data_IF_563834332936
#
_entry.id   IF_563834332936
#
_cell.length_a   1.000
_cell.length_b   1.000
_cell.length_c   1.000
_cell.angle_alpha   90.00
_cell.angle_beta   90.00
_cell.angle_gamma   90.00
#
_symmetry.space_group_name_H-M   'P 1'
#
loop_
_entity.id
_entity.type
_entity.pdbx_description
1 polymer ?
#
# COMPACT_ATOMS: atom_id res chain seq x y z
N UNK A 1 31.46 25.58 38.16
CA UNK A 1 29.74 25.49 37.23
C UNK A 1 30.29 25.34 35.78
N UNK A 2 29.85 23.95 35.43
CA UNK A 2 30.39 23.81 34.15
C UNK A 2 28.90 24.14 33.25
N UNK A 3 29.48 24.81 31.85
CA UNK A 3 28.52 25.17 30.67
C UNK A 3 28.17 23.78 30.33
N UNK A 4 26.93 24.37 30.11
CA UNK A 4 25.59 22.98 29.34
C UNK A 4 26.06 23.22 27.70
N UNK A 5 26.40 21.97 27.26
CA UNK A 5 26.53 22.05 25.56
C UNK A 5 25.17 22.65 25.03
N UNK A 6 25.30 23.59 24.39
CA UNK A 6 24.28 24.23 23.24
C UNK A 6 23.73 23.31 21.96
N UNK A 7 22.84 22.41 22.21
CA UNK A 7 22.65 21.25 21.26
C UNK A 7 21.84 22.47 19.76
N UNK A 8 22.39 22.14 18.85
CA UNK A 8 22.48 22.61 17.48
C UNK A 8 21.01 22.00 17.27
N UNK A 9 20.04 22.39 17.28
CA UNK A 9 19.16 21.23 16.57
C UNK A 9 19.01 21.51 14.69
N UNK A 10 19.91 20.91 14.25
CA UNK A 10 20.22 20.31 12.95
C UNK A 10 18.78 19.93 12.34
N UNK A 11 17.86 20.98 12.40
CA UNK A 11 16.45 20.68 11.40
C UNK A 11 16.80 20.32 10.20
N UNK A 12 16.70 18.73 9.89
CA UNK A 12 16.73 18.30 8.62
C UNK A 12 16.51 19.51 7.21
N UNK A 13 17.33 19.61 6.39
CA UNK A 13 16.68 20.81 5.56
C UNK A 13 15.58 20.35 4.79
N UNK A 14 14.35 20.98 4.96
CA UNK A 14 13.01 21.23 4.01
C UNK A 14 13.61 20.85 2.89
N UNK A 15 12.21 19.90 1.90
CA UNK A 15 13.09 19.77 0.78
C UNK A 15 12.03 20.89 0.26
N UNK A 16 13.11 21.38 -0.81
CA UNK A 16 12.66 22.80 -1.73
C UNK A 16 12.04 22.04 -2.92
N UNK A 17 10.80 22.70 -3.48
CA UNK A 17 10.18 22.81 -4.85
C UNK A 17 8.48 23.33 -4.69
N UNK A 18 8.11 23.79 -5.87
CA UNK A 18 7.23 23.84 -6.30
C UNK A 18 6.05 23.55 -5.36
N UNK A 19 4.84 24.10 -5.01
CA UNK A 19 3.94 23.90 -3.84
C UNK A 19 2.65 24.24 -4.20
N UNK A 20 1.79 23.36 -4.07
CA UNK A 20 0.56 23.39 -4.30
C UNK A 20 -0.41 24.76 -3.24
N UNK A 21 -1.33 25.15 -3.69
CA UNK A 21 -1.71 25.98 -3.05
C UNK A 21 -2.13 25.65 -1.29
N UNK A 22 -1.85 24.60 -1.08
CA UNK A 22 -2.44 24.34 0.23
C UNK A 22 -1.08 23.92 0.76
N UNK A 23 0.15 24.72 0.36
CA UNK A 23 1.52 24.72 0.71
C UNK A 23 2.36 23.04 0.62
N UNK A 24 1.63 22.10 0.51
CA UNK A 24 2.44 20.65 -0.13
C UNK A 24 2.79 21.18 -1.29
N UNK A 25 4.13 20.19 -1.20
CA UNK A 25 4.88 19.95 -2.42
C UNK A 25 4.39 19.50 -3.76
N UNK A 26 4.05 20.42 -4.70
CA UNK A 26 3.40 19.88 -6.26
C UNK A 26 4.22 18.67 -6.61
N UNK A 27 3.19 17.82 -6.71
CA UNK A 27 4.54 16.50 -7.40
C UNK A 27 5.01 16.97 -8.62
N UNK A 28 6.29 17.72 -8.68
CA UNK A 28 7.26 18.06 -9.91
C UNK A 28 8.04 17.13 -9.46
N UNK A 29 7.84 15.52 -10.16
CA UNK A 29 9.43 15.20 -10.67
C UNK A 29 8.87 13.98 -11.28
N UNK A 30 8.85 13.89 -12.33
CA UNK A 30 8.47 12.29 -13.16
C UNK A 30 9.41 11.95 -12.79
N UNK A 31 8.89 10.26 -12.36
CA UNK A 31 9.38 9.66 -12.36
C UNK A 31 10.62 8.87 -12.79
N UNK A 32 12.21 9.32 -12.42
CA UNK A 32 13.11 8.74 -12.95
C UNK A 32 13.12 7.71 -14.24
N UNK A 33 13.01 8.07 -15.75
CA UNK A 33 12.75 7.20 -16.85
C UNK A 33 12.99 5.89 -16.58
N UNK A 34 13.97 5.42 -16.30
CA UNK A 34 14.34 4.37 -15.76
C UNK A 34 13.75 3.28 -14.75
N UNK A 35 13.23 4.14 -13.76
CA UNK A 35 12.42 3.59 -13.07
C UNK A 35 10.45 3.49 -13.41
N UNK A 36 10.61 4.36 -14.51
CA UNK A 36 8.95 4.34 -15.37
C UNK A 36 9.21 2.97 -16.33
N UNK A 37 10.41 2.89 -16.52
CA UNK A 37 10.70 1.75 -17.35
C UNK A 37 10.84 0.20 -16.70
N UNK A 38 10.90 -0.12 -15.49
CA UNK A 38 11.04 -0.81 -14.59
C UNK A 38 9.85 -1.47 -14.18
N UNK A 39 8.97 -0.41 -14.00
CA UNK A 39 7.31 -0.78 -13.59
C UNK A 39 6.59 -0.53 -14.88
N UNK A 40 6.71 0.20 -15.92
CA UNK A 40 6.48 -0.71 -17.28
C UNK A 40 6.29 -2.20 -17.41
N UNK A 41 7.72 -2.78 -17.60
CA UNK A 41 8.39 -4.21 -17.44
C UNK A 41 7.33 -4.97 -16.33
N UNK A 42 7.86 -4.77 -15.01
CA UNK A 42 6.92 -5.39 -14.51
C UNK A 42 5.19 -5.59 -14.18
N UNK A 43 4.54 -4.32 -14.70
CA UNK A 43 3.04 -4.56 -15.10
C UNK A 43 2.56 -4.88 -16.45
N UNK A 44 3.68 -5.14 -17.51
CA UNK A 44 3.85 -6.07 -18.41
C UNK A 44 2.67 -4.98 -19.38
N UNK A 45 2.87 -3.00 -18.54
CA UNK A 45 2.60 -2.42 -20.22
C UNK A 45 3.32 -1.34 -20.32
N UNK A 46 3.04 -0.63 -21.14
CA UNK A 46 3.69 0.38 -21.91
C UNK A 46 4.20 1.46 -20.84
N UNK A 47 5.30 2.58 -21.08
CA UNK A 47 5.95 3.37 -20.52
C UNK A 47 5.08 4.65 -20.42
N UNK A 48 4.28 4.97 -21.15
CA UNK A 48 3.05 5.88 -20.86
C UNK A 48 2.21 5.35 -20.34
N UNK A 49 1.39 4.09 -20.21
CA UNK A 49 0.83 4.10 -18.84
C UNK A 49 1.11 3.83 -17.81
N UNK A 50 2.45 3.54 -17.86
CA UNK A 50 3.33 3.06 -16.31
C UNK A 50 3.21 5.08 -15.75
N UNK A 51 3.56 5.42 -16.30
CA UNK A 51 3.36 7.45 -16.32
C UNK A 51 2.33 7.92 -15.81
N UNK A 52 1.10 7.06 -16.76
CA UNK A 52 0.01 8.15 -16.10
C UNK A 52 -1.04 7.26 -15.09
N UNK A 53 -0.55 6.67 -14.78
CA UNK A 53 -1.23 5.56 -13.70
C UNK A 53 -0.73 5.38 -12.47
N UNK A 54 -1.11 5.98 -11.39
CA UNK A 54 -0.94 5.46 -9.81
C UNK A 54 -0.96 4.21 -9.40
N UNK A 55 -1.62 2.96 -9.91
CA UNK A 55 -1.21 2.29 -9.73
C UNK A 55 0.22 1.39 -9.97
N UNK A 56 1.12 2.11 -10.95
CA UNK A 56 2.45 1.77 -11.03
C UNK A 56 3.30 2.30 -10.04
N UNK A 57 2.86 2.66 -8.81
CA UNK A 57 3.74 2.93 -7.98
C UNK A 57 4.08 2.14 -6.85
N UNK A 58 3.39 1.05 -6.94
CA UNK A 58 3.58 0.03 -5.68
C UNK A 58 2.93 -1.58 -6.17
N UNK A 59 2.75 -2.49 -5.45
CA UNK A 59 2.95 -4.19 -5.78
C UNK A 59 1.71 -4.05 -6.20
N UNK A 60 0.55 -4.34 -5.35
CA UNK A 60 -0.22 -4.39 -5.63
C UNK A 60 -0.83 -3.86 -6.83
N UNK A 61 -0.57 -2.49 -7.30
CA UNK A 61 -1.12 -1.75 -8.40
C UNK A 61 -0.49 -1.99 -9.64
N UNK A 62 0.76 -2.97 -9.51
CA UNK A 62 1.36 -3.52 -10.76
C UNK A 62 0.63 -4.84 -10.80
N UNK A 63 0.17 -5.25 -10.06
CA UNK A 63 -0.74 -6.39 -9.86
C UNK A 63 -2.12 -6.57 -10.57
N UNK A 64 -2.54 -5.38 -10.37
CA UNK A 64 -4.23 -4.54 -10.85
C UNK A 64 -3.85 -4.39 -12.52
N UNK A 65 -2.90 -3.85 -13.00
CA UNK A 65 -2.29 -3.20 -13.67
C UNK A 65 -2.25 -4.60 -14.87
N UNK A 66 -1.43 -5.20 -14.25
CA UNK A 66 -1.01 -6.80 -15.14
C UNK A 66 -2.65 -7.59 -15.72
N UNK A 67 -3.29 -7.45 -14.64
CA UNK A 67 -4.72 -8.13 -14.90
C UNK A 67 -4.46 -9.68 -14.11
N UNK A 68 -3.65 -9.41 -13.65
CA UNK A 68 -3.39 -10.77 -12.15
C UNK A 68 -4.84 -10.36 -11.09
N UNK A 69 -4.88 -9.65 -10.16
CA UNK A 69 -6.15 -9.33 -9.13
C UNK A 69 -7.40 -8.57 -10.16
N UNK A 70 -8.56 -8.52 -9.62
CA UNK A 70 -9.16 -7.93 -10.20
C UNK A 70 -9.75 -6.64 -9.01
N UNK A 71 -10.46 -5.44 -9.23
CA UNK A 71 -10.76 -4.18 -8.90
C UNK A 71 -11.33 -4.70 -7.24
N UNK A 72 -12.09 -5.89 -6.97
CA UNK A 72 -12.69 -5.68 -5.93
C UNK A 72 -11.32 -6.11 -4.59
N UNK A 73 -10.09 -7.09 -5.21
CA UNK A 73 -8.83 -7.56 -4.09
C UNK A 73 -8.22 -6.71 -4.33
N UNK A 74 -8.09 -5.62 -5.19
CA UNK A 74 -6.99 -4.56 -5.17
C UNK A 74 -7.91 -3.28 -3.72
N UNK A 75 -9.28 -3.24 -4.09
CA UNK A 75 -9.53 -2.50 -3.18
C UNK A 75 -9.41 -2.86 -1.70
N UNK A 76 -9.73 -4.40 -1.45
CA UNK A 76 -9.59 -4.95 -0.33
C UNK A 76 -7.84 -4.78 0.40
N UNK A 77 -7.04 -5.21 -0.63
CA UNK A 77 -5.33 -4.50 0.10
C UNK A 77 -5.23 -3.72 0.10
N UNK A 78 -5.79 -2.60 -0.09
CA UNK A 78 -5.65 -1.26 -0.23
C UNK A 78 -6.20 -0.56 1.18
N UNK A 79 -7.31 -1.55 1.32
CA UNK A 79 -8.10 -1.49 2.46
C UNK A 79 -7.74 -1.64 4.04
N UNK A 80 -6.84 -3.05 4.12
CA UNK A 80 -6.27 -3.71 4.86
C UNK A 80 -4.65 -2.86 5.30
N UNK A 81 -3.78 -2.09 3.97
CA UNK A 81 -2.90 -1.70 4.08
C UNK A 81 -2.99 -0.46 5.30
N UNK A 82 -4.61 0.30 4.90
CA UNK A 82 -4.28 1.31 5.87
C UNK A 82 -4.81 0.95 6.96
N UNK A 83 -5.22 -0.05 7.48
CA UNK A 83 -5.76 -0.55 8.67
C UNK A 83 -4.15 -0.96 9.13
N UNK A 84 -3.22 -1.33 8.36
CA UNK A 84 -2.05 -2.02 9.05
C UNK A 84 -1.39 -0.30 9.64
N UNK A 85 -1.17 0.62 8.47
CA UNK A 85 -0.95 1.72 8.35
C UNK A 85 -0.94 2.49 9.60
N UNK A 86 -2.39 2.61 10.03
CA UNK A 86 -2.80 3.00 11.76
C UNK A 86 -2.50 2.49 12.64
N UNK A 87 -2.54 0.95 12.75
CA UNK A 87 -2.36 0.29 13.45
C UNK A 87 -0.48 0.36 14.25
N UNK A 88 0.15 0.37 13.39
CA UNK A 88 1.65 0.76 12.99
C UNK A 88 1.69 1.97 13.67
N UNK A 89 1.03 2.82 13.08
CA UNK A 89 1.26 4.43 13.75
C UNK A 89 1.25 4.60 15.51
N UNK A 90 -0.47 4.04 15.09
CA UNK A 90 -0.81 3.76 16.81
C UNK A 90 0.41 3.04 18.13
N UNK A 91 1.04 2.29 17.53
CA UNK A 91 1.70 1.02 18.02
C UNK A 91 3.14 1.80 18.41
N UNK A 92 2.99 3.07 17.93
CA UNK A 92 4.59 3.78 17.29
C UNK A 92 5.48 2.86 16.97
N UNK A 93 4.97 2.10 15.91
CA UNK A 93 6.43 1.21 15.09
C UNK A 93 6.60 2.47 14.01
N UNK A 94 7.68 2.18 13.44
CA UNK A 94 7.90 2.91 12.10
C UNK A 94 7.28 3.06 11.17
N UNK A 95 6.24 3.87 11.00
CA UNK A 95 5.20 3.99 9.46
C UNK A 95 5.88 3.23 8.31
N UNK A 96 6.03 2.19 7.69
CA UNK A 96 6.66 1.86 6.43
C UNK A 96 6.19 2.90 5.90
N UNK A 97 7.23 3.00 4.83
CA UNK A 97 7.08 3.87 3.83
C UNK A 97 6.35 3.38 2.58
N UNK A 98 4.72 3.25 3.08
CA UNK A 98 4.12 2.34 1.81
C UNK A 98 3.94 3.55 0.67
N UNK A 99 4.03 2.94 -0.43
CA UNK A 99 4.15 3.63 -1.33
C UNK A 99 2.29 3.87 -2.23
N UNK A 100 1.19 2.83 -1.38
CA UNK A 100 0.20 2.95 -1.43
C UNK A 100 -0.37 4.32 -0.96
N UNK A 101 -1.15 4.90 -1.80
CA UNK A 101 -1.95 6.03 -1.36
C UNK A 101 -2.92 5.70 0.19
N UNK A 102 -2.27 5.96 1.28
CA UNK A 102 -2.78 5.93 2.58
C UNK A 102 -2.94 6.86 2.83
N UNK A 103 -4.41 7.55 2.69
CA UNK A 103 -4.62 8.72 3.43
C UNK A 103 -4.78 8.67 4.80
N UNK A 104 -3.68 9.29 5.30
CA UNK A 104 -4.00 9.22 6.94
C UNK A 104 -2.93 10.01 7.62
N UNK A 105 -3.47 11.46 8.14
CA UNK A 105 -2.63 11.98 9.31
C UNK A 105 -3.15 11.01 10.64
N UNK A 106 -2.05 10.75 12.11
CA UNK A 106 -2.18 10.31 13.40
C UNK A 106 -3.13 11.54 13.36
N UNK A 107 -4.95 10.32 14.23
CA UNK A 107 -5.82 10.85 14.42
C UNK A 107 -5.04 11.38 16.06
N UNK A 108 -5.56 12.35 16.40
CA UNK A 108 -5.46 12.89 17.99
C UNK A 108 -6.34 11.78 18.85
N UNK A 109 -5.82 10.57 18.52
CA UNK A 109 -7.00 9.16 19.18
C UNK A 109 -6.44 8.61 20.53
N UNK A 110 -8.29 8.55 21.25
CA UNK A 110 -7.82 8.02 22.76
C UNK A 110 -8.28 6.46 22.65
N UNK A 111 -7.68 5.97 23.60
CA UNK A 111 -7.78 4.67 24.15
C UNK A 111 -8.83 4.06 23.34
N UNK A 112 -10.35 4.15 23.24
CA UNK A 112 -11.30 3.83 22.57
C UNK A 112 -11.04 3.62 21.02
N UNK A 113 -10.64 4.52 20.22
CA UNK A 113 -10.11 4.64 18.73
C UNK A 113 -8.72 4.07 18.36
N UNK A 114 -7.89 3.69 19.05
CA UNK A 114 -7.08 1.90 19.52
C UNK A 114 -7.52 0.99 18.79
N UNK A 115 -7.90 0.83 20.30
CA UNK A 115 -8.50 -0.46 20.22
C UNK A 115 -9.51 -0.78 19.39
N UNK A 116 -9.86 -0.19 18.73
CA UNK A 116 -10.73 -0.43 17.46
C UNK A 116 -10.21 -0.64 16.64
N UNK A 117 -9.40 0.26 15.78
CA UNK A 117 -8.44 -0.04 15.12
C UNK A 117 -7.50 -1.41 15.36
N UNK A 118 -6.90 -1.60 16.51
CA UNK A 118 -6.04 -2.83 16.69
C UNK A 118 -6.59 -4.11 16.57
N UNK A 119 -8.31 -4.10 17.22
CA UNK A 119 -9.39 -4.83 16.85
C UNK A 119 -9.83 -5.69 15.72
N UNK A 120 -10.13 -4.72 14.52
CA UNK A 120 -10.47 -4.81 13.49
C UNK A 120 -8.90 -5.28 12.44
N UNK A 121 -7.47 -4.72 13.14
CA UNK A 121 -6.40 -4.86 11.94
C UNK A 121 -6.18 -6.79 12.74
N UNK A 122 -6.00 -6.65 13.49
CA UNK A 122 -5.95 -8.35 14.10
C UNK A 122 -6.80 -9.32 13.50
N UNK A 123 -8.28 -8.71 13.66
CA UNK A 123 -9.53 -9.10 13.00
C UNK A 123 -9.08 -9.71 11.37
N UNK A 124 -8.83 -8.71 10.85
CA UNK A 124 -8.70 -9.24 9.51
C UNK A 124 -7.08 -9.88 8.66
N UNK A 125 -5.94 -9.64 10.10
CA UNK A 125 -5.13 -10.52 10.06
C UNK A 125 -5.32 -12.06 10.29
N UNK A 126 -6.11 -12.37 11.01
CA UNK A 126 -6.53 -13.78 11.94
C UNK A 126 -7.53 -14.47 10.53
N UNK A 127 -7.86 -13.54 9.13
CA UNK A 127 -8.74 -14.31 8.11
C UNK A 127 -7.38 -14.49 7.18
N UNK A 128 -6.57 -14.06 6.97
CA UNK A 128 -5.71 -14.30 6.01
C UNK A 128 -4.30 -14.87 6.41
N UNK A 129 -4.12 -15.99 7.72
CA UNK A 129 -3.06 -15.96 8.55
C UNK A 129 -2.61 -17.14 7.61
N UNK A 130 -3.32 -17.98 6.91
CA UNK A 130 -2.59 -18.82 6.25
C UNK A 130 -1.88 -18.35 4.70
N UNK A 131 -2.04 -17.48 4.57
CA UNK A 131 -1.68 -16.43 3.18
C UNK A 131 -0.55 -15.61 3.41
N UNK A 132 -0.39 -15.37 4.70
CA UNK A 132 0.31 -14.06 5.49
C UNK A 132 1.67 -13.56 4.59
N UNK A 133 2.48 -14.87 4.10
CA UNK A 133 3.79 -14.32 3.88
C UNK A 133 3.61 -13.82 2.09
N UNK A 134 2.28 -13.94 1.60
CA UNK A 134 2.24 -13.38 0.58
C UNK A 134 1.43 -12.34 0.45
N UNK A 135 0.88 -12.30 1.39
CA UNK A 135 -0.68 -10.75 1.48
C UNK A 135 0.51 -9.35 2.35
N UNK A 136 1.58 -10.16 3.31
CA UNK A 136 2.51 -8.98 3.84
C UNK A 136 3.69 -8.47 2.83
N UNK A 137 4.09 -9.70 1.87
CA UNK A 137 4.82 -8.58 0.69
C UNK A 137 4.02 -7.95 0.04
N UNK A 138 3.04 -7.96 -1.02
CA UNK A 138 2.54 -7.32 -1.48
C UNK A 138 1.61 -6.40 -1.16
N UNK A 139 0.86 -6.47 0.00
CA UNK A 139 0.31 -5.46 0.43
C UNK A 139 0.97 -4.48 1.08
N UNK A 140 1.68 -4.92 2.07
CA UNK A 140 2.94 -4.22 2.71
C UNK A 140 4.04 -3.63 1.83
N UNK A 141 3.77 -3.48 0.66
CA UNK A 141 5.02 -2.94 -0.41
C UNK A 141 6.45 -3.60 -0.10
N UNK A 142 6.30 -4.35 0.43
CA UNK A 142 7.53 -5.26 0.93
C UNK A 142 8.28 -5.92 -0.37
N UNK A 143 7.73 -5.81 -1.46
CA UNK A 143 8.07 -6.64 -2.36
C UNK A 143 9.46 -6.22 -3.41
N UNK A 144 10.32 -6.83 -3.95
CA UNK A 144 11.51 -6.79 -4.08
C UNK A 144 11.04 -5.77 -5.66
N UNK A 145 12.11 -4.61 -5.97
CA UNK A 145 11.39 -3.77 -6.53
C UNK A 145 12.00 -4.13 -8.59
N UNK A 146 12.18 -5.49 -8.72
CA UNK A 146 12.88 -5.83 -9.45
C UNK A 146 11.67 -7.01 -10.55
N UNK A 147 11.55 -6.65 -11.69
CA UNK A 147 11.20 -7.19 -12.97
C UNK A 147 11.18 -9.14 -12.71
N UNK A 148 12.24 -9.36 -12.83
CA UNK A 148 12.68 -10.61 -12.32
C UNK A 148 11.96 -11.15 -11.27
N UNK A 149 11.91 -10.74 -9.14
CA UNK A 149 11.03 -11.20 -8.66
C UNK A 149 9.87 -11.07 -9.08
N UNK A 150 9.11 -10.08 -9.83
CA UNK A 150 7.68 -10.40 -10.27
C UNK A 150 7.37 -11.75 -11.01
N UNK A 151 8.45 -11.84 -11.61
CA UNK A 151 8.22 -12.91 -12.97
C UNK A 151 8.32 -14.23 -11.69
N UNK A 152 9.38 -14.26 -11.25
CA UNK A 152 9.51 -15.65 -10.67
C UNK A 152 8.13 -15.68 -9.62
N UNK A 153 7.77 -14.83 -9.11
CA UNK A 153 6.01 -15.20 -8.32
C UNK A 153 4.95 -15.45 -9.51
N UNK A 154 4.85 -14.64 -10.35
CA UNK A 154 4.06 -15.08 -11.09
C UNK A 154 4.22 -16.77 -12.01
N UNK A 155 5.07 -16.87 -12.09
CA UNK A 155 5.88 -18.38 -12.04
C UNK A 155 4.92 -19.58 -11.20
N UNK A 156 4.61 -19.18 -10.16
CA UNK A 156 4.34 -19.67 -8.56
C UNK A 156 2.49 -19.87 -8.73
N UNK A 157 2.00 -20.70 -9.73
CA UNK A 157 0.59 -20.44 -9.42
C UNK A 157 0.13 -20.65 -8.07
N UNK A 158 0.61 -21.71 -7.33
CA UNK A 158 -0.17 -21.79 -5.49
C UNK A 158 0.44 -20.36 -5.25
N UNK A 159 1.35 -19.59 -5.96
CA UNK A 159 1.62 -18.15 -4.59
C UNK A 159 0.70 -17.72 -4.97
N UNK A 160 0.70 -17.34 -6.43
CA UNK A 160 -0.94 -16.21 -7.18
C UNK A 160 -2.45 -16.81 -6.52
N UNK A 161 -2.05 -17.89 -6.68
CA UNK A 161 -3.91 -18.45 -5.83
C UNK A 161 -3.90 -18.05 -4.73
N UNK A 162 -2.48 -18.16 -3.60
CA UNK A 162 -2.67 -18.13 -2.26
C UNK A 162 -3.32 -16.56 -1.99
N UNK A 163 -2.47 -15.88 -2.68
CA UNK A 163 -2.46 -14.43 -2.84
C UNK A 163 -3.92 -13.16 -3.21
N UNK A 164 -4.71 -14.03 -4.65
CA UNK A 164 -5.63 -14.29 -4.70
C UNK A 164 -6.91 -14.64 -3.30
N UNK A 165 -7.22 -15.44 -3.23
CA UNK A 165 -7.79 -16.48 -2.12
C UNK A 165 -7.56 -15.42 -0.53
N UNK A 166 -6.56 -14.91 0.04
CA UNK A 166 -6.33 -13.95 0.81
C UNK A 166 -7.07 -12.50 0.58
N UNK A 167 -6.57 -12.18 -0.84
CA UNK A 167 -6.94 -10.76 -0.96
C UNK A 167 -8.81 -10.73 -0.86
N UNK A 168 -9.47 -11.95 -1.55
CA UNK A 168 -11.03 -12.37 -1.71
C UNK A 168 -11.54 -12.69 0.14
N UNK A 169 -10.86 -13.22 0.83
CA UNK A 169 -10.92 -13.02 2.61
C UNK A 169 -11.19 -11.42 3.00
N UNK A 170 -10.04 -10.86 2.18
CA UNK A 170 -10.10 -9.39 2.75
C UNK A 170 -11.38 -8.71 2.01
N UNK A 171 -11.46 -9.16 0.95
CA UNK A 171 -12.77 -8.31 0.50
C UNK A 171 -13.95 -8.89 1.08
N UNK A 172 -14.37 -9.92 1.43
CA UNK A 172 -15.18 -10.30 1.97
C UNK A 172 -15.29 -9.87 3.75
N UNK A 173 -14.01 -9.68 4.25
CA UNK A 173 -14.00 -9.44 5.24
C UNK A 173 -14.67 -7.64 5.46
N UNK A 174 -14.26 -7.20 4.27
CA UNK A 174 -14.66 -5.47 4.52
C UNK A 174 -15.53 -4.95 3.63
N UNK A 175 -16.52 -6.25 3.32
CA UNK A 175 -17.70 -5.97 2.20
C UNK A 175 -17.20 -5.28 0.93
N UNK A 176 -16.40 -5.61 0.96
CA UNK A 176 -16.16 -5.09 -1.25
C UNK A 176 -16.68 -5.85 -1.57
N UNK A 177 -17.12 -5.12 -3.00
CA UNK A 177 -17.88 -5.90 -3.60
C UNK A 177 -19.32 -6.24 -3.60
N UNK A 178 -19.95 -6.08 -2.41
CA UNK A 178 -21.56 -6.71 -2.19
C UNK A 178 -22.46 -5.80 -2.39
N UNK A 179 -22.17 -5.07 -3.57
CA UNK A 179 -23.07 -3.67 -3.11
C UNK A 179 -24.02 -3.96 -4.72
N UNK A 180 -23.53 -5.00 -5.47
CA UNK A 180 -24.23 -5.27 -7.02
C UNK A 180 -24.26 -6.24 -7.37
N UNK A 181 -24.56 -7.24 -6.40
CA UNK A 181 -24.85 -8.88 -6.64
C UNK A 181 -26.68 -9.21 -6.71
N UNK A 182 -27.45 -8.03 -6.58
CA UNK A 182 -29.00 -7.69 -6.56
C UNK A 182 -29.62 -6.81 -7.25
N UNK A 183 -29.43 -7.23 -8.52
CA UNK A 183 -30.04 -7.19 -9.83
C UNK A 183 -29.58 -7.53 -10.59
N UNK A 184 -30.19 -9.22 -11.35
CA UNK A 184 -30.68 -9.63 -12.36
C UNK A 184 -31.03 -11.39 -12.36
N UNK A 185 -32.20 -11.27 -11.56
CA UNK A 185 -32.99 -12.44 -11.42
C UNK A 185 -34.41 -12.09 -12.07
N UNK A 186 -34.55 -12.40 -13.38
CA UNK A 186 -36.05 -12.29 -14.13
C UNK A 186 -36.06 -11.10 -14.86
#
# INVERSE_FOLDING_TARGET
MRAKPKLHKGGRKRQSGPRTASGLLKACDAAPLALLRRRAAMAGVTEAVARSSPLAGYALGLLRLRGVIGQDQHDAGLRFAVDWNRWALLAGLPAHQLRLPTGGTRPESGDAEWLRVRDRYLAACARVRPFWPVIEAVVMDDWPDSPESMALFLERPQAVAALKSGLDFLASFYRIGACGREEKAL
#
